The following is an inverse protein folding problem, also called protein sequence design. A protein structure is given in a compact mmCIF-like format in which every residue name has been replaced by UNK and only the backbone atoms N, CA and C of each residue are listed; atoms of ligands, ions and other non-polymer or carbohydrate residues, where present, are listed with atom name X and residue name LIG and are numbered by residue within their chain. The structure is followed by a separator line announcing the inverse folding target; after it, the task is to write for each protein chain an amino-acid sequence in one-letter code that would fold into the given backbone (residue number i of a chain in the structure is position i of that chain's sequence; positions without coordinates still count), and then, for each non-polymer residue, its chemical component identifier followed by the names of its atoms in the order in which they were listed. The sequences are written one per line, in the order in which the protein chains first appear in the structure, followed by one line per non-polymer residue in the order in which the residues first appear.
data_IF_552861264510
#
_entry.id   IF_552861264510
#
_cell.length_a   1.000
_cell.length_b   1.000
_cell.length_c   1.000
_cell.angle_alpha   90.00
_cell.angle_beta   90.00
_cell.angle_gamma   90.00
#
_symmetry.space_group_name_H-M   'P 1'
#
loop_
_entity.id
_entity.type
_entity.pdbx_description
1 polymer ?
#
# COMPACT_ATOMS: atom_id res chain seq x y z
N UNK A 1 4.72 14.14 -16.55
CA UNK A 1 3.43 15.02 -16.00
C UNK A 1 4.35 16.29 -15.83
N UNK A 2 2.84 17.12 -15.74
CA UNK A 2 3.45 18.67 -15.47
C UNK A 2 3.34 19.68 -14.72
N UNK A 3 3.58 19.03 -12.99
CA UNK A 3 3.24 19.51 -12.37
C UNK A 3 4.41 19.86 -11.85
N UNK A 4 4.84 20.55 -10.57
CA UNK A 4 5.72 21.21 -9.89
C UNK A 4 6.68 19.70 -9.29
N UNK A 5 7.86 19.48 -9.65
CA UNK A 5 8.86 18.36 -9.00
C UNK A 5 8.97 18.22 -7.51
N UNK A 6 8.93 17.50 -6.85
CA UNK A 6 8.81 17.58 -5.17
C UNK A 6 10.14 16.85 -5.16
N UNK A 7 11.11 17.88 -3.66
CA UNK A 7 12.10 17.16 -3.79
C UNK A 7 12.54 16.60 -2.52
N UNK A 8 11.12 16.61 -2.01
CA UNK A 8 11.14 15.72 -0.58
C UNK A 8 9.46 14.90 -0.80
N UNK A 9 9.38 13.43 -0.30
CA UNK A 9 8.22 12.50 -0.07
C UNK A 9 7.45 13.41 0.57
N UNK A 10 7.91 14.03 1.46
CA UNK A 10 6.44 14.77 2.45
C UNK A 10 5.85 16.04 1.62
N UNK A 11 6.79 16.32 1.02
CA UNK A 11 5.76 17.91 0.03
C UNK A 11 4.94 17.61 -0.82
N UNK A 12 4.73 16.33 -1.31
CA UNK A 12 4.00 15.66 -1.76
C UNK A 12 2.63 14.80 -0.52
N UNK A 13 3.23 14.59 0.39
CA UNK A 13 2.26 13.31 0.92
C UNK A 13 2.25 14.04 2.37
N UNK A 14 2.57 15.18 2.88
CA UNK A 14 2.26 15.69 4.42
C UNK A 14 0.99 15.68 4.80
N UNK A 15 -0.60 16.19 3.69
CA UNK A 15 -1.86 15.70 3.77
C UNK A 15 -1.76 14.57 3.91
N UNK A 16 -1.62 13.56 3.40
CA UNK A 16 -2.07 11.92 3.39
C UNK A 16 -1.33 11.58 4.65
N UNK A 17 -0.74 11.76 5.27
CA UNK A 17 0.06 11.40 5.82
C UNK A 17 -0.40 11.45 7.23
N UNK A 18 -0.73 12.65 7.57
CA UNK A 18 -1.30 13.52 8.87
C UNK A 18 -3.44 13.28 9.00
N UNK A 19 -3.51 12.68 7.59
CA UNK A 19 -4.73 12.10 7.38
C UNK A 19 -4.93 10.73 8.10
N UNK A 20 -3.59 9.88 7.04
CA UNK A 20 -3.32 8.31 8.13
C UNK A 20 -3.33 8.26 9.48
N UNK A 21 -2.12 9.23 9.91
CA UNK A 21 -2.39 8.93 11.58
C UNK A 21 -3.40 9.95 11.99
N UNK A 22 -4.34 10.16 11.83
CA UNK A 22 -5.36 10.58 12.52
C UNK A 22 -6.67 9.69 12.25
N UNK A 23 -6.26 8.75 11.48
CA UNK A 23 -7.73 7.72 11.10
C UNK A 23 -7.19 6.64 12.39
N UNK A 24 -5.80 6.45 12.24
CA UNK A 24 -5.16 5.63 13.47
C UNK A 24 -5.49 5.54 14.50
N UNK A 25 -5.77 6.60 15.46
CA UNK A 25 -5.66 7.30 16.54
C UNK A 25 -7.34 6.84 16.73
N UNK A 26 -7.71 6.93 15.92
CA UNK A 26 -9.24 6.61 16.27
C UNK A 26 -9.88 5.58 15.64
N UNK A 27 -9.33 4.77 15.16
CA UNK A 27 -9.19 3.14 15.51
C UNK A 27 -9.24 2.57 16.29
N UNK A 28 -7.97 3.34 16.99
CA UNK A 28 -7.12 2.60 18.15
C UNK A 28 -8.16 3.40 19.58
N UNK A 29 -9.10 4.29 18.99
CA UNK A 29 -9.75 4.77 20.27
C UNK A 29 -11.45 4.20 19.87
N UNK A 30 -11.54 3.28 18.64
CA UNK A 30 -13.25 2.09 18.96
C UNK A 30 -13.96 3.01 18.02
N UNK A 31 -13.53 4.83 17.85
CA UNK A 31 -14.41 5.50 17.11
C UNK A 31 -14.65 5.74 15.65
N UNK A 32 -13.55 4.70 15.20
CA UNK A 32 -13.70 4.54 14.17
C UNK A 32 -13.07 2.40 13.36
N UNK A 33 -14.05 1.82 12.41
CA UNK A 33 -13.38 1.37 12.00
C UNK A 33 -12.59 1.26 11.09
N UNK A 34 -11.02 -0.22 10.58
CA UNK A 34 -9.92 -0.05 9.76
C UNK A 34 -10.25 0.41 9.05
N UNK A 35 -10.12 1.57 8.03
CA UNK A 35 -10.09 1.83 6.51
C UNK A 35 -9.29 1.19 5.77
N UNK A 36 -8.42 0.64 5.72
CA UNK A 36 -7.48 -0.14 5.40
C UNK A 36 -7.32 -1.79 6.38
N UNK A 37 -8.36 -2.79 6.27
CA UNK A 37 -7.92 -3.98 6.92
C UNK A 37 -6.97 -4.68 7.02
N UNK A 38 -6.59 -5.97 7.53
CA UNK A 38 -5.76 -7.09 7.18
C UNK A 38 -5.14 -7.87 6.15
N UNK A 39 -6.51 -7.85 5.63
CA UNK A 39 -7.06 -8.49 4.33
C UNK A 39 -6.36 -7.44 3.09
N UNK A 40 -6.84 -6.42 3.17
CA UNK A 40 -6.51 -5.06 2.50
C UNK A 40 -5.19 -5.05 2.32
N UNK A 41 -4.03 -5.50 3.45
CA UNK A 41 -2.78 -5.12 3.35
C UNK A 41 -1.97 -6.62 2.74
N UNK A 42 -2.95 -7.79 3.07
CA UNK A 42 -2.41 -8.82 2.99
C UNK A 42 -2.37 -9.10 0.99
N UNK A 43 -3.60 -8.80 0.27
CA UNK A 43 -3.86 -8.22 -0.86
C UNK A 43 -2.36 -7.70 -1.49
N UNK A 44 -2.16 -6.40 -0.99
CA UNK A 44 -1.26 -5.60 -1.69
C UNK A 44 0.25 -6.53 -1.74
N UNK A 45 0.28 -7.05 -0.50
CA UNK A 45 1.78 -7.64 -0.19
C UNK A 45 1.88 -9.00 -1.08
N UNK A 46 0.77 -9.44 -1.80
CA UNK A 46 0.69 -10.79 -2.91
C UNK A 46 0.87 -10.20 -4.06
N UNK A 47 0.43 -8.82 -4.28
CA UNK A 47 0.29 -8.29 -5.80
C UNK A 47 1.77 -8.43 -5.52
N UNK A 48 2.69 -7.33 -4.36
CA UNK A 48 4.33 -6.79 -4.68
C UNK A 48 4.80 -8.14 -5.09
N UNK A 49 4.57 -9.78 -4.11
CA UNK A 49 5.24 -10.30 -4.37
C UNK A 49 5.02 -10.95 -6.07
N UNK A 50 3.87 -11.33 -6.40
CA UNK A 50 3.68 -11.46 -8.00
C UNK A 50 4.91 -10.57 -8.73
N UNK A 51 5.18 -8.80 -8.26
CA UNK A 51 5.35 -8.04 -9.23
C UNK A 51 7.00 -8.88 -8.84
N UNK A 52 7.68 -8.73 -7.47
CA UNK A 52 9.28 -9.38 -7.69
C UNK A 52 9.25 -10.52 -8.51
N UNK A 53 8.42 -11.66 -8.15
CA UNK A 53 8.48 -13.02 -8.88
C UNK A 53 8.69 -12.95 -10.41
N UNK A 54 7.75 -11.88 -10.97
CA UNK A 54 7.79 -11.19 -12.43
C UNK A 54 9.04 -10.81 -12.88
N UNK A 55 9.74 -9.66 -12.18
CA UNK A 55 10.90 -9.53 -12.47
C UNK A 55 11.87 -10.20 -12.68
N UNK A 56 11.99 -11.07 -11.77
CA UNK A 56 13.24 -11.81 -11.29
C UNK A 56 12.75 -13.12 -13.00
N UNK A 57 11.63 -13.58 -12.88
CA UNK A 57 11.58 -14.35 -14.21
C UNK A 57 11.36 -14.28 -15.45
N UNK A 58 10.99 -12.64 -15.39
CA UNK A 58 10.83 -11.97 -17.03
C UNK A 58 9.66 -12.62 -17.87
N UNK A 59 8.68 -13.20 -17.02
CA UNK A 59 7.47 -13.54 -17.23
C UNK A 59 5.87 -12.91 -16.61
N UNK A 60 5.09 -12.15 -17.22
CA UNK A 60 3.95 -12.57 -16.32
C UNK A 60 3.67 -13.66 -15.29
N UNK A 61 3.53 -13.14 -14.08
CA UNK A 61 3.08 -14.10 -13.18
C UNK A 61 1.50 -13.88 -12.31
N UNK A 62 0.99 -14.70 -12.31
CA UNK A 62 -0.59 -14.35 -11.28
C UNK A 62 -0.34 -13.80 -9.27
N UNK A 63 -1.01 -13.17 -9.00
CA UNK A 63 -1.43 -13.36 -7.76
C UNK A 63 -1.38 -14.95 -6.85
N UNK A 64 -2.24 -15.65 -8.15
CA UNK A 64 -2.92 -16.75 -7.53
C UNK A 64 -1.62 -17.84 -7.33
N UNK A 65 -0.40 -17.29 -8.01
CA UNK A 65 0.73 -18.70 -8.21
C UNK A 65 1.66 -18.26 -6.72
N UNK A 66 1.76 -16.67 -6.29
CA UNK A 66 2.73 -16.93 -5.33
C UNK A 66 1.94 -17.28 -4.18
N UNK A 67 0.17 -17.07 -3.91
CA UNK A 67 -0.42 -17.38 -2.83
C UNK A 67 -0.37 -19.09 -2.32
N UNK A 68 0.07 -19.99 -3.40
CA UNK A 68 -0.08 -21.37 -3.19
C UNK A 68 1.30 -21.51 -2.97
N UNK A 69 2.06 -20.93 -2.46
CA UNK A 69 3.80 -21.30 -2.19
C UNK A 69 3.78 -20.88 -0.29
#
# INVERSE_FOLDING_TARGET
PAGVPHDFFMDRFAAAYRAELAAFTEVVAGTRPSPCTIEDALEAGWTAEACALSLREHRPVTVAEVRRT
#
